data_IF_006191617672
#
_entry.id   IF_006191617672
#
_cell.length_a   1.000
_cell.length_b   1.000
_cell.length_c   1.000
_cell.angle_alpha   90.00
_cell.angle_beta   90.00
_cell.angle_gamma   90.00
#
_symmetry.space_group_name_H-M   'P 1'
#
loop_
_entity.id
_entity.type
_entity.pdbx_description
1 polymer ?
#
# COMPACT_ATOMS: atom_id res chain seq x y z
N UNK A 1 6.69 -14.84 -2.26
CA UNK A 1 6.31 -14.09 -2.76
C UNK A 1 5.68 -14.35 -4.41
N UNK A 2 4.55 -15.14 -4.63
CA UNK A 2 4.22 -15.32 -5.93
C UNK A 2 3.81 -14.28 -7.02
N UNK A 3 4.11 -14.48 -8.39
CA UNK A 3 4.25 -13.83 -9.33
C UNK A 3 3.47 -12.76 -9.70
N UNK A 4 2.58 -12.12 -9.09
CA UNK A 4 1.97 -11.33 -8.99
C UNK A 4 0.84 -10.23 -8.13
N UNK A 5 2.35 -9.65 -7.51
CA UNK A 5 2.00 -8.43 -6.75
C UNK A 5 2.92 -7.74 -6.61
N UNK A 6 2.71 -6.27 -6.99
CA UNK A 6 3.64 -5.01 -6.97
C UNK A 6 3.79 -4.75 -6.12
N UNK A 7 4.77 -4.21 -5.77
CA UNK A 7 5.16 -3.82 -4.34
C UNK A 7 5.53 -2.25 -4.60
N UNK A 8 4.45 -1.68 -4.21
CA UNK A 8 4.13 -0.44 -4.37
C UNK A 8 5.27 0.66 -3.38
N UNK A 9 5.51 0.19 -2.24
CA UNK A 9 5.95 1.08 -1.19
C UNK A 9 6.32 -0.29 -0.11
N UNK A 10 7.63 0.07 0.02
CA UNK A 10 8.15 -0.60 1.47
C UNK A 10 8.79 -0.03 2.54
N UNK A 11 8.78 0.25 3.83
CA UNK A 11 9.95 0.59 5.16
C UNK A 11 10.08 -0.37 6.00
N UNK A 12 11.37 -0.28 6.31
CA UNK A 12 11.62 -1.22 7.49
C UNK A 12 12.08 -0.31 8.50
N UNK A 13 12.07 -1.15 9.75
CA UNK A 13 12.64 0.08 10.89
C UNK A 13 12.85 -1.02 11.67
N UNK A 14 14.15 -0.89 12.74
CA UNK A 14 14.23 -2.14 13.40
C UNK A 14 14.11 -3.28 13.64
N UNK A 15 13.11 -3.67 13.88
CA UNK A 15 11.69 -5.17 13.95
C UNK A 15 10.81 -5.08 13.37
N UNK A 16 10.55 -3.89 12.69
CA UNK A 16 9.16 -3.61 11.99
C UNK A 16 9.27 -2.87 10.73
N UNK A 17 8.10 -3.76 10.23
CA UNK A 17 8.07 -3.60 8.53
C UNK A 17 6.57 -3.34 8.11
N UNK A 18 6.52 -2.51 6.60
CA UNK A 18 5.31 -1.80 6.40
C UNK A 18 5.43 -1.84 5.14
N UNK A 19 4.67 -2.44 4.27
CA UNK A 19 4.44 -2.43 2.56
C UNK A 19 3.07 -2.46 2.09
N UNK A 20 3.48 -1.65 1.07
CA UNK A 20 1.90 -1.34 -0.08
C UNK A 20 2.03 -2.00 -0.87
N UNK A 21 1.26 -2.91 -1.47
CA UNK A 21 0.80 -3.93 -2.14
C UNK A 21 0.11 -3.44 -2.77
N UNK A 22 -0.37 -4.03 -4.42
CA UNK A 22 -1.20 -3.95 -5.47
C UNK A 22 -1.17 -5.06 -5.79
N UNK A 23 -2.59 -5.65 -6.27
CA UNK A 23 -2.66 -7.00 -7.27
C UNK A 23 -2.56 -6.71 -8.86
N UNK A 24 -2.16 -7.63 -9.55
CA UNK A 24 -2.40 -7.59 -10.86
C UNK A 24 -3.57 -7.71 -11.78
N UNK A 25 -5.07 -7.69 -10.36
CA UNK A 25 -6.25 -7.34 -10.71
C UNK A 25 -6.57 -5.65 -11.32
N UNK A 26 -6.82 -5.13 -12.21
CA UNK A 26 -7.41 -3.63 -12.56
C UNK A 26 -8.43 -3.41 -11.30
N UNK A 27 -8.54 -3.92 -10.24
CA UNK A 27 -9.75 -3.62 -9.30
C UNK A 27 -9.75 -2.26 -8.60
N UNK A 28 -8.32 -1.82 -8.63
CA UNK A 28 -7.91 -1.08 -8.17
C UNK A 28 -7.76 -1.34 -6.28
N UNK A 29 -7.64 -2.47 -5.97
CA UNK A 29 -7.41 -2.70 -4.14
C UNK A 29 -6.16 -2.91 -4.25
N UNK A 30 -5.71 -2.10 -2.78
CA UNK A 30 -4.35 -2.07 -2.31
C UNK A 30 -4.32 -2.32 -0.90
N UNK A 31 -3.26 -3.09 -0.52
CA UNK A 31 -2.97 -3.98 0.60
C UNK A 31 -1.86 -3.38 1.78
N UNK A 32 -2.07 -2.94 2.66
CA UNK A 32 -1.41 -2.09 3.40
C UNK A 32 -1.30 -3.43 4.32
N UNK A 33 -0.03 -4.29 4.64
CA UNK A 33 0.87 -5.16 5.85
C UNK A 33 1.83 -4.26 6.42
N UNK A 34 1.68 -4.83 7.72
CA UNK A 34 1.92 -3.64 9.14
C UNK A 34 2.48 -5.49 10.15
N UNK A 35 3.65 -5.43 9.98
CA UNK A 35 4.52 -6.21 10.72
C UNK A 35 5.15 -5.81 11.83
N UNK A 36 4.88 -5.87 12.78
CA UNK A 36 5.39 -5.75 14.57
C UNK A 36 6.21 -6.55 15.22
N UNK A 37 7.51 -6.57 14.80
CA UNK A 37 8.53 -7.62 15.38
C UNK A 37 8.58 -7.46 16.70
N UNK A 38 8.29 -6.43 17.49
CA UNK A 38 8.36 -6.54 18.88
C UNK A 38 7.05 -7.83 19.41
N UNK A 39 6.40 -7.60 19.16
CA UNK A 39 5.09 -8.04 19.79
C UNK A 39 5.05 -9.75 18.54
N UNK A 40 5.96 -9.59 17.47
CA UNK A 40 5.43 -10.93 16.75
C UNK A 40 4.18 -10.97 15.91
N UNK A 41 3.36 -9.80 15.37
CA UNK A 41 1.95 -9.62 15.01
C UNK A 41 2.00 -8.95 14.01
N UNK A 42 0.95 -9.32 12.94
CA UNK A 42 0.74 -8.80 11.79
C UNK A 42 -0.65 -8.15 11.66
N UNK A 43 -0.73 -6.67 11.12
CA UNK A 43 -1.91 -5.95 10.71
C UNK A 43 -1.73 -6.06 8.78
N UNK A 44 -3.24 -6.28 8.56
CA UNK A 44 -3.70 -5.67 7.01
C UNK A 44 -4.78 -5.12 7.24
N UNK A 45 -4.40 -4.00 6.30
CA UNK A 45 -5.36 -2.86 6.04
C UNK A 45 -5.91 -3.07 4.70
N UNK A 46 -6.60 -2.63 3.92
CA UNK A 46 -7.63 -3.08 2.47
C UNK A 46 -7.77 -1.72 2.23
N UNK A 47 -7.48 -1.33 1.20
CA UNK A 47 -8.23 -0.03 0.25
C UNK A 47 -8.86 -0.09 -1.17
N UNK A 48 -9.66 0.73 -1.43
CA UNK A 48 -10.14 0.96 -2.84
C UNK A 48 -9.47 1.86 -3.42
N UNK A 49 -8.61 1.82 -4.30
CA UNK A 49 -8.73 2.92 -4.99
C UNK A 49 -9.77 3.25 -5.62
N UNK A 50 -10.09 4.88 -5.62
CA UNK A 50 -11.20 5.05 -6.97
C UNK A 50 -10.91 5.87 -7.70
N UNK A 51 -9.57 6.80 -7.44
CA UNK A 51 -9.16 7.74 -8.72
C UNK A 51 -7.41 8.22 -8.50
N UNK A 52 -7.38 8.43 -9.22
CA UNK A 52 -6.17 9.52 -9.32
C UNK A 52 -5.71 10.37 -10.07
N UNK A 53 -5.65 12.01 -9.87
CA UNK A 53 -5.47 13.17 -10.40
C UNK A 53 -4.77 13.88 -10.34
N UNK A 54 -4.43 14.78 -10.76
CA UNK A 54 -3.42 15.84 -10.74
C UNK A 54 -4.49 16.98 -9.89
N UNK A 55 -3.66 17.65 -8.95
CA UNK A 55 -3.98 19.18 -8.38
C UNK A 55 -3.31 20.56 -8.37
N UNK A 56 -3.92 20.99 -9.10
CA UNK A 56 -3.40 22.55 -9.51
C UNK A 56 -3.30 23.07 -8.47
N UNK A 57 -2.15 24.35 -8.13
CA UNK A 57 -1.92 25.14 -6.92
C UNK A 57 -2.96 26.16 -6.63
N UNK A 58 -4.16 26.13 -7.38
CA UNK A 58 -5.09 27.01 -7.41
C UNK A 58 -6.12 26.17 -6.77
N UNK A 59 -6.17 24.78 -6.41
CA UNK A 59 -7.57 23.75 -6.18
C UNK A 59 -8.37 22.85 -6.96
N UNK A 60 -7.66 23.54 -8.24
CA UNK A 60 -8.32 22.67 -9.45
C UNK A 60 -7.95 21.41 -9.88
N UNK A 61 -8.82 20.29 -10.27
CA UNK A 61 -8.69 18.72 -10.63
C UNK A 61 -8.30 18.88 -11.94
N UNK A 62 -7.54 18.27 -12.12
CA UNK A 62 -7.05 17.89 -13.81
C UNK A 62 -6.46 16.37 -14.19
#
# INVERSE_FOLDING_TARGET
MNEKEFLQWCCKTLQNNKALLSTTLFDGMYYECTYNGDKKEMYVDVYKKWENYKVELNGHRV
#
